data_IF_666205307629
#
_entry.id   IF_666205307629
#
_cell.length_a   1.000
_cell.length_b   1.000
_cell.length_c   1.000
_cell.angle_alpha   90.00
_cell.angle_beta   90.00
_cell.angle_gamma   90.00
#
_symmetry.space_group_name_H-M   'P 1'
#
loop_
_entity.id
_entity.type
_entity.pdbx_description
1 polymer ?
#
# COMPACT_ATOMS: atom_id res chain seq x y z
N UNK A 1 1.49 13.67 21.12
CA UNK A 1 1.24 13.33 20.12
C UNK A 1 1.34 11.75 20.25
N UNK A 2 0.24 11.05 20.26
CA UNK A 2 0.70 9.79 20.04
C UNK A 2 1.02 9.59 18.43
N UNK A 3 1.97 8.79 18.46
CA UNK A 3 2.39 8.17 16.97
C UNK A 3 1.47 6.79 16.89
N UNK A 4 0.41 7.09 16.15
CA UNK A 4 0.14 5.83 15.62
C UNK A 4 0.23 5.89 14.25
N UNK A 5 1.09 4.81 13.94
CA UNK A 5 2.00 4.72 12.46
C UNK A 5 0.61 3.51 11.67
N UNK A 6 0.82 3.32 10.41
CA UNK A 6 0.50 2.35 9.69
C UNK A 6 2.12 1.66 9.40
N UNK A 7 2.05 -0.09 8.61
CA UNK A 7 3.11 -0.53 8.13
C UNK A 7 3.01 -0.30 6.90
N UNK A 8 4.03 -0.06 5.90
CA UNK A 8 4.29 -0.24 4.64
C UNK A 8 5.51 -0.92 4.08
N UNK A 9 5.79 -1.82 2.82
CA UNK A 9 6.49 -2.66 2.26
C UNK A 9 7.43 -1.42 1.70
N UNK A 10 8.83 -1.47 1.73
CA UNK A 10 10.05 -1.18 1.26
C UNK A 10 10.91 -1.87 0.67
N UNK A 11 11.91 -0.57 -0.75
CA UNK A 11 12.82 -1.63 -1.00
C UNK A 11 13.87 -1.44 0.06
N UNK A 12 14.53 -2.18 0.29
CA UNK A 12 15.36 -2.60 1.29
C UNK A 12 17.32 -2.39 0.67
N UNK A 13 17.23 -2.17 -0.81
CA UNK A 13 18.28 -1.81 -1.29
C UNK A 13 18.53 0.16 -1.18
N UNK A 14 18.11 0.37 -0.42
CA UNK A 14 18.15 1.97 -0.39
C UNK A 14 18.78 2.42 1.34
N UNK A 15 18.81 1.52 2.04
CA UNK A 15 18.77 1.74 3.32
C UNK A 15 19.40 1.10 4.25
N UNK A 16 20.10 1.67 5.88
CA UNK A 16 20.65 0.35 6.85
C UNK A 16 19.42 -0.88 7.17
N UNK A 17 20.21 -1.93 7.14
CA UNK A 17 19.44 -3.09 7.59
C UNK A 17 19.00 -2.88 8.85
N UNK A 18 18.98 -2.11 9.79
CA UNK A 18 18.32 -2.06 10.89
C UNK A 18 17.05 -1.51 11.52
N UNK A 19 16.07 -1.20 10.39
CA UNK A 19 14.59 -0.73 10.49
C UNK A 19 13.83 -1.66 9.64
N UNK A 20 14.10 -2.73 9.00
CA UNK A 20 12.54 -3.62 8.57
C UNK A 20 12.89 -4.94 9.30
N UNK A 21 11.61 -5.08 8.86
CA UNK A 21 10.84 -6.37 8.97
C UNK A 21 10.82 -7.32 8.66
N UNK A 22 10.78 -8.56 7.79
CA UNK A 22 10.23 -9.46 7.05
C UNK A 22 9.06 -10.35 7.11
N UNK A 23 7.84 -9.36 6.85
CA UNK A 23 6.52 -10.44 6.45
C UNK A 23 6.07 -11.29 5.23
N UNK A 24 5.41 -12.16 5.49
CA UNK A 24 5.23 -12.78 4.30
C UNK A 24 3.73 -13.01 4.27
N UNK A 25 2.37 -13.09 3.65
CA UNK A 25 0.96 -12.77 3.89
C UNK A 25 0.78 -14.42 4.29
N UNK A 26 0.78 -15.01 5.70
CA UNK A 26 0.98 -16.07 6.42
C UNK A 26 -0.24 -17.01 6.33
N UNK A 27 -1.44 -16.30 6.13
CA UNK A 27 -2.86 -16.99 6.15
C UNK A 27 -3.65 -15.76 6.10
N UNK A 28 -5.17 -15.71 5.35
CA UNK A 28 -5.72 -14.79 4.82
C UNK A 28 -6.32 -14.07 3.95
N UNK A 29 -7.00 -12.74 3.19
CA UNK A 29 -6.78 -12.42 2.09
C UNK A 29 -5.73 -11.01 2.33
N UNK A 30 -5.94 -10.70 0.73
CA UNK A 30 -4.59 -9.91 0.20
C UNK A 30 -6.06 -8.64 -0.15
N UNK A 31 -6.24 -7.58 0.40
CA UNK A 31 -6.88 -6.17 0.51
C UNK A 31 -7.17 -5.48 -0.87
N UNK A 32 -7.17 -5.11 -2.08
CA UNK A 32 -6.83 -4.99 -3.70
C UNK A 32 -7.38 -3.96 -3.76
N UNK A 33 -6.73 -2.56 -3.28
CA UNK A 33 -8.01 -1.69 -3.22
C UNK A 33 -7.69 -0.16 -4.20
N UNK A 34 -8.31 -0.26 -5.35
CA UNK A 34 -7.90 0.53 -6.80
C UNK A 34 -9.04 1.73 -7.12
N UNK A 35 -8.11 2.66 -7.25
CA UNK A 35 -8.54 3.84 -8.05
C UNK A 35 -8.67 3.85 -9.41
N UNK A 36 -10.02 3.30 -9.75
CA UNK A 36 -10.09 3.74 -11.38
C UNK A 36 -9.63 5.07 -12.25
N UNK A 37 -9.61 5.86 -11.34
CA UNK A 37 -10.20 7.72 -11.72
C UNK A 37 -8.23 7.86 -11.50
N UNK A 38 -7.16 6.90 -11.08
CA UNK A 38 -6.48 7.51 -10.93
C UNK A 38 -5.07 6.65 -11.92
N UNK A 39 -4.11 7.71 -12.95
CA UNK A 39 -2.94 6.96 -13.78
C UNK A 39 -3.68 7.09 -15.11
N UNK A 40 -2.79 6.81 -15.82
CA UNK A 40 -2.30 7.04 -16.93
C UNK A 40 -2.94 5.05 -17.13
N UNK A 41 -3.36 4.90 -18.65
CA UNK A 41 -3.98 3.48 -19.15
C UNK A 41 -2.36 2.72 -19.33
N UNK A 42 -1.14 3.20 -19.15
CA UNK A 42 0.02 1.95 -19.05
C UNK A 42 -0.06 1.57 -17.17
N UNK A 43 0.36 2.64 -16.63
CA UNK A 43 0.15 2.04 -15.06
C UNK A 43 -0.92 1.49 -14.58
N UNK A 44 -2.32 1.60 -15.40
CA UNK A 44 -3.13 0.57 -14.63
C UNK A 44 -3.01 -0.76 -14.90
N UNK A 45 -2.50 -0.89 -16.28
CA UNK A 45 -1.95 -1.98 -16.48
C UNK A 45 -0.80 -2.99 -15.61
N UNK A 46 0.05 -2.21 -15.01
CA UNK A 46 0.91 -2.72 -13.90
C UNK A 46 0.23 -3.28 -13.05
N UNK A 47 -1.06 -2.01 -12.37
CA UNK A 47 -1.79 -3.06 -11.33
C UNK A 47 -2.52 -3.93 -11.52
N UNK A 48 -3.17 -4.43 -12.50
CA UNK A 48 -3.82 -5.56 -12.54
C UNK A 48 -2.48 -6.33 -13.14
N UNK A 49 -1.64 -6.25 -13.66
CA UNK A 49 -0.31 -7.33 -13.95
C UNK A 49 -0.11 -8.11 -12.43
N UNK A 50 -0.19 -7.05 -11.59
CA UNK A 50 0.50 -7.50 -10.07
C UNK A 50 -0.88 -8.50 -9.32
N UNK A 51 -1.90 -7.84 -9.52
CA UNK A 51 -2.92 -8.46 -9.46
C UNK A 51 -2.91 -10.18 -9.60
N UNK A 52 -3.23 -10.10 -10.79
CA UNK A 52 -2.77 -11.38 -11.82
C UNK A 52 -1.32 -12.45 -11.06
N UNK A 53 -0.50 -12.13 -11.17
CA UNK A 53 1.09 -12.35 -10.64
C UNK A 53 0.60 -12.96 -8.99
N UNK A 54 -0.15 -12.10 -7.47
CA UNK A 54 -0.44 -12.82 -6.90
C UNK A 54 -1.62 -13.95 -7.03
N UNK A 55 -2.77 -13.38 -7.90
CA UNK A 55 -3.84 -14.87 -7.94
C UNK A 55 -2.99 -16.30 -8.55
N UNK A 56 -1.66 -16.12 -9.31
CA UNK A 56 -1.10 -17.00 -9.87
C UNK A 56 -0.03 -17.89 -8.83
N UNK A 57 0.19 -16.71 -7.50
CA UNK A 57 0.98 -17.04 -6.92
C UNK A 57 -0.12 -18.14 -5.68
N UNK A 58 -1.39 -17.95 -5.76
CA UNK A 58 -2.13 -18.68 -4.51
C UNK A 58 -2.39 -18.18 -3.69
N UNK A 59 -2.12 -16.82 -3.83
CA UNK A 59 -3.00 -15.91 -2.85
C UNK A 59 -4.30 -15.26 -3.07
N UNK A 60 -5.11 -15.30 -1.67
CA UNK A 60 -6.87 -14.64 -2.31
C UNK A 60 -7.11 -13.83 -2.10
N UNK A 61 -7.29 -12.89 -3.37
CA UNK A 61 -7.05 -11.14 -3.35
C UNK A 61 -8.42 -11.13 -3.79
N UNK A 62 -9.31 -9.70 -2.79
CA UNK A 62 -10.33 -9.38 -3.05
C UNK A 62 -10.36 -7.70 -3.46
N UNK A 63 -10.36 -7.28 -4.85
CA UNK A 63 -11.08 -6.42 -5.61
C UNK A 63 -11.69 -5.39 -5.28
N UNK A 64 -11.34 -4.08 -4.52
CA UNK A 64 -12.18 -2.87 -4.41
C UNK A 64 -12.38 -1.75 -5.19
N UNK A 65 -13.17 -1.57 -6.04
CA UNK A 65 -12.77 -0.15 -6.64
C UNK A 65 -13.53 0.99 -5.92
N UNK A 66 -12.24 1.70 -5.75
CA UNK A 66 -13.18 3.30 -5.24
C UNK A 66 -13.92 4.06 -6.35
N UNK A 67 -14.50 4.65 -5.44
CA UNK A 67 -15.63 5.97 -5.99
C UNK A 67 -14.83 7.25 -5.69
N UNK A 68 -14.56 7.21 -4.43
CA UNK A 68 -14.54 8.56 -4.48
C UNK A 68 -12.84 8.34 -3.55
N UNK A 69 -12.14 9.72 -2.62
CA UNK A 69 -11.35 9.56 -2.02
C UNK A 69 -11.48 8.95 -0.05
N UNK A 70 -12.73 9.16 0.00
CA UNK A 70 -13.38 9.04 1.22
C UNK A 70 -14.08 7.84 1.37
N UNK A 71 -14.18 7.01 0.09
CA UNK A 71 -14.72 5.63 -0.28
C UNK A 71 -13.24 4.60 -0.09
N UNK A 72 -12.22 5.24 -0.68
CA UNK A 72 -10.68 4.47 -0.38
C UNK A 72 -10.10 4.34 1.01
N UNK A 73 -10.94 5.38 1.84
CA UNK A 73 -10.39 4.97 3.26
C UNK A 73 -11.25 4.70 3.95
N UNK A 74 -12.19 4.45 3.52
CA UNK A 74 -13.57 3.52 4.43
C UNK A 74 -13.34 2.04 4.41
N UNK A 75 -13.22 1.75 2.43
CA UNK A 75 -12.20 0.38 2.40
C UNK A 75 -11.04 0.20 3.22
N UNK A 76 -10.67 1.16 3.34
CA UNK A 76 -8.89 0.70 3.71
C UNK A 76 -9.12 0.54 5.70
N UNK A 77 -10.23 1.16 6.06
CA UNK A 77 -10.32 0.49 7.66
C UNK A 77 -11.18 -0.37 7.89
N UNK A 78 -12.19 -0.71 7.19
CA UNK A 78 -13.34 -1.94 6.88
C UNK A 78 -11.72 -3.54 6.83
N UNK A 79 -10.74 -3.34 5.68
CA UNK A 79 -9.94 -3.93 6.13
C UNK A 79 -8.81 -3.85 6.88
N UNK A 80 -8.53 -2.64 7.90
CA UNK A 80 -7.59 -2.86 8.48
C UNK A 80 -7.88 -3.70 9.91
N UNK A 81 -9.46 -3.76 9.97
CA UNK A 81 -10.04 -4.14 11.12
C UNK A 81 -10.32 -5.32 11.59
N UNK A 82 -10.21 -6.21 9.84
CA UNK A 82 -10.90 -7.44 9.84
C UNK A 82 -10.01 -8.44 9.83
N UNK A 83 -9.90 -9.33 10.68
CA UNK A 83 -9.26 -10.21 11.27
C UNK A 83 -8.78 -11.67 9.94
N UNK A 84 -9.23 -11.43 8.87
CA UNK A 84 -9.33 -12.46 7.51
C UNK A 84 -8.13 -11.81 6.61
N UNK A 85 -7.84 -10.33 6.82
CA UNK A 85 -7.29 -9.46 5.81
C UNK A 85 -5.78 -9.46 6.60
N UNK A 86 -4.91 -10.33 5.68
CA UNK A 86 -3.34 -10.35 5.90
C UNK A 86 -2.49 -8.70 5.54
N UNK A 87 -3.16 -8.36 4.89
CA UNK A 87 -2.29 -6.92 4.04
C UNK A 87 -3.58 -6.10 3.02
N UNK A 88 -2.90 -4.56 2.73
CA UNK A 88 -3.68 -3.96 1.66
C UNK A 88 -2.47 -3.84 0.78
N UNK A 89 -3.47 -3.95 -0.62
CA UNK A 89 -2.43 -3.18 -1.70
C UNK A 89 -3.17 -2.40 -2.07
N UNK A 90 -2.63 -0.68 -1.99
CA UNK A 90 -3.14 0.46 -2.66
C UNK A 90 -2.54 0.83 -4.31
N UNK A 91 -3.61 0.79 -5.29
CA UNK A 91 -3.28 0.74 -6.57
C UNK A 91 -3.74 2.37 -6.83
N UNK A 92 -2.98 3.50 -6.95
CA UNK A 92 -3.20 4.23 -7.41
C UNK A 92 -2.18 6.02 -6.80
N UNK A 93 -2.40 6.95 -7.59
CA UNK A 93 -1.81 8.08 -6.84
C UNK A 93 -1.57 8.36 -5.61
N UNK A 94 -0.62 9.14 -5.26
CA UNK A 94 -0.44 10.08 -3.63
C UNK A 94 -1.76 10.50 -3.06
N UNK A 95 -3.03 10.89 -3.83
CA UNK A 95 -4.17 10.93 -3.02
C UNK A 95 -4.51 9.98 -2.27
N UNK A 96 -4.86 9.24 -3.26
CA UNK A 96 -5.44 7.34 -2.80
C UNK A 96 -4.64 6.68 -1.84
N UNK A 97 -3.64 7.11 -2.02
CA UNK A 97 -2.19 5.97 -1.10
C UNK A 97 -2.73 6.62 0.04
N UNK A 98 -2.88 7.73 0.30
CA UNK A 98 -2.48 8.91 1.85
C UNK A 98 -3.91 8.72 2.33
N UNK A 99 -4.98 8.23 1.69
CA UNK A 99 -6.44 7.90 2.28
C UNK A 99 -6.66 6.36 2.36
N UNK A 100 -5.91 5.63 2.02
CA UNK A 100 -5.54 4.14 1.99
C UNK A 100 -4.56 4.23 3.65
N UNK A 101 -3.93 4.91 3.67
CA UNK A 101 -2.80 4.55 4.37
C UNK A 101 -3.19 5.27 5.74
N UNK A 102 -4.15 6.64 5.89
CA UNK A 102 -5.08 7.11 6.63
C UNK A 102 -6.05 6.16 7.46
N UNK A 103 -6.77 5.20 6.49
CA UNK A 103 -7.76 4.47 7.04
C UNK A 103 -7.23 3.01 7.51
N UNK A 104 -5.78 3.05 7.63
CA UNK A 104 -4.92 2.07 7.98
C UNK A 104 -3.98 2.44 9.90
N UNK A 105 -4.35 3.21 9.46
CA UNK A 105 -3.59 3.89 10.78
C UNK A 105 -3.80 3.39 12.14
N UNK A 106 -2.96 2.47 12.88
CA UNK A 106 -3.10 1.88 14.33
C UNK A 106 -3.12 0.33 13.62
N UNK A 107 -3.58 -0.26 12.43
CA UNK A 107 -3.56 -1.54 12.24
C UNK A 107 -1.90 -1.81 11.83
N UNK A 108 -2.06 -2.94 12.50
CA UNK A 108 -0.96 -4.02 11.81
C UNK A 108 -0.78 -4.73 10.74
N UNK A 109 -1.64 -4.61 9.48
CA UNK A 109 -1.53 -4.62 8.36
C UNK A 109 -1.11 -3.93 7.52
N UNK A 110 -0.14 -4.60 6.70
CA UNK A 110 1.37 -3.37 6.23
C UNK A 110 0.40 -3.22 5.01
N UNK A 111 0.71 -2.09 4.32
CA UNK A 111 0.68 -1.62 2.84
C UNK A 111 1.44 -2.10 1.59
N UNK A 112 0.95 -2.26 1.08
CA UNK A 112 1.67 -2.54 -0.44
C UNK A 112 1.28 -1.16 -1.52
N UNK A 113 2.40 -0.57 -2.25
CA UNK A 113 2.02 0.77 -2.74
C UNK A 113 2.29 0.40 -4.22
N UNK A 114 1.36 0.32 -5.00
CA UNK A 114 1.06 -0.04 -6.72
C UNK A 114 0.84 1.86 -7.49
N UNK A 115 1.87 2.18 -7.31
CA UNK A 115 1.84 4.00 -7.76
C UNK A 115 1.39 3.80 -9.13
N UNK A 116 0.32 4.65 -9.20
CA UNK A 116 -0.07 5.10 -10.84
C UNK A 116 -0.06 6.67 -10.78
N UNK A 117 0.32 7.33 -9.97
CA UNK A 117 0.42 8.82 -10.00
C UNK A 117 1.65 9.35 -10.99
N UNK A 118 1.78 10.57 -11.44
CA UNK A 118 2.87 11.15 -11.82
C UNK A 118 4.10 11.88 -10.66
N UNK A 119 3.80 12.08 -9.70
CA UNK A 119 4.92 12.16 -8.94
C UNK A 119 5.00 11.25 -8.12
N UNK A 120 3.93 10.29 -7.25
CA UNK A 120 4.26 9.24 -6.49
C UNK A 120 5.12 9.50 -5.22
N UNK A 121 5.34 10.55 -4.52
CA UNK A 121 5.96 10.93 -3.67
C UNK A 121 6.50 9.48 -2.32
N UNK A 122 5.19 9.22 -2.20
CA UNK A 122 5.89 8.13 -1.00
C UNK A 122 6.01 6.86 -1.56
N UNK A 123 6.11 6.84 -2.93
CA UNK A 123 6.36 5.24 -2.97
C UNK A 123 7.63 5.66 -3.59
N UNK A 124 7.88 7.07 -4.26
CA UNK A 124 9.56 7.07 -4.82
C UNK A 124 10.43 6.92 -3.45
N UNK A 125 10.15 8.09 -2.18
CA UNK A 125 10.67 7.77 -0.54
C UNK A 125 10.83 6.33 -0.34
N UNK A 126 10.29 5.28 -1.01
CA UNK A 126 9.82 3.90 -0.08
C UNK A 126 10.94 3.31 -1.37
N UNK A 127 11.22 3.40 -2.31
CA UNK A 127 11.94 2.86 -3.42
C UNK A 127 11.16 2.85 -4.35
N UNK A 128 9.97 2.45 -4.41
CA UNK A 128 9.20 1.90 -5.62
C UNK A 128 9.32 3.07 -6.92
N UNK A 129 9.36 1.61 -8.08
CA UNK A 129 8.93 2.45 -9.51
C UNK A 129 7.56 2.16 -9.53
N UNK A 130 7.15 2.48 -10.94
CA UNK A 130 5.43 1.86 -11.60
C UNK A 130 5.69 0.97 -12.01
N UNK A 131 7.29 0.12 -11.73
CA UNK A 131 7.48 -0.89 -12.85
C UNK A 131 7.04 -2.51 -11.94
N UNK A 132 6.05 -3.10 -12.80
CA UNK A 132 6.11 -4.57 -12.23
C UNK A 132 7.12 -5.09 -11.77
N UNK A 133 8.38 -5.30 -12.20
CA UNK A 133 9.28 -5.53 -11.67
C UNK A 133 10.02 -5.87 -10.06
N UNK A 134 9.49 -4.05 -9.84
CA UNK A 134 10.19 -3.63 -9.00
C UNK A 134 8.85 -3.57 -7.69
N UNK A 135 7.89 -3.81 -8.13
CA UNK A 135 6.63 -4.28 -6.91
C UNK A 135 6.97 -5.59 -6.66
N UNK A 136 6.78 -6.70 -7.57
CA UNK A 136 7.12 -7.69 -7.26
C UNK A 136 8.14 -8.27 -6.84
N UNK A 137 9.59 -7.65 -6.89
CA UNK A 137 10.25 -7.91 -5.70
C UNK A 137 10.16 -7.47 -4.65
N UNK A 138 9.55 -6.51 -4.02
CA UNK A 138 9.07 -5.52 -2.95
C UNK A 138 8.70 -6.45 -1.87
N UNK A 139 7.62 -6.91 -3.08
CA UNK A 139 6.54 -7.83 -2.40
C UNK A 139 7.23 -9.16 -1.83
N UNK A 140 8.02 -10.04 -2.68
CA UNK A 140 8.45 -11.10 -2.39
C UNK A 140 9.52 -10.94 -1.63
N UNK A 141 10.28 -9.72 -0.88
CA UNK A 141 11.61 -9.74 -0.49
C UNK A 141 10.95 -9.38 0.82
N UNK A 142 9.68 -8.77 1.13
CA UNK A 142 8.60 -8.91 2.41
C UNK A 142 8.91 -7.81 3.42
N UNK A 143 9.89 -6.71 2.87
CA UNK A 143 10.59 -5.87 3.70
C UNK A 143 9.42 -4.82 4.05
N UNK A 144 9.14 -4.83 5.60
CA UNK A 144 8.25 -3.52 5.87
C UNK A 144 8.94 -2.58 6.79
N UNK A 145 8.14 -1.61 7.34
CA UNK A 145 8.72 -0.79 8.06
C UNK A 145 7.45 0.56 8.49
N UNK A 146 7.88 0.85 9.61
CA UNK A 146 6.85 2.11 10.08
C UNK A 146 6.58 3.08 9.28
N UNK A 147 5.26 3.62 9.01
CA UNK A 147 4.72 4.63 8.56
C UNK A 147 4.07 5.68 9.51
N UNK A 148 4.69 6.53 9.52
CA UNK A 148 4.44 7.87 10.61
C UNK A 148 3.31 8.79 9.70
N UNK A 149 2.19 8.52 10.26
CA UNK A 149 0.83 9.35 9.85
C UNK A 149 0.73 10.80 10.92
N UNK A 150 0.65 11.63 10.10
CA UNK A 150 0.37 13.03 10.70
C UNK A 150 -0.98 13.49 10.27
N UNK A 151 -1.59 14.67 10.68
CA UNK A 151 -2.77 15.11 10.38
C UNK A 151 -2.75 16.52 10.53
N UNK A 152 -3.13 17.20 9.70
CA UNK A 152 -3.20 18.97 9.47
C UNK A 152 -4.19 19.14 9.00
N UNK A 153 -5.54 20.16 9.67
CA UNK A 153 -6.53 20.66 8.99
C UNK A 153 -7.84 19.73 8.99
N UNK A 154 -7.25 17.97 9.39
CA UNK A 154 -8.45 17.14 9.50
C UNK A 154 -7.91 16.06 7.80
N UNK A 155 -6.90 16.76 7.31
CA UNK A 155 -5.96 16.13 6.71
C UNK A 155 -4.97 15.26 7.18
N UNK A 156 -4.83 13.78 6.55
CA UNK A 156 -3.73 13.13 6.65
C UNK A 156 -2.44 13.34 6.20
N UNK A 157 -1.33 13.32 5.89
CA UNK A 157 -0.19 13.48 5.70
C UNK A 157 0.74 12.26 5.93
N UNK A 158 1.24 11.43 5.27
CA UNK A 158 2.41 10.34 5.38
C UNK A 158 4.04 11.17 5.12
N UNK A 159 4.46 10.74 6.44
CA UNK A 159 6.37 10.82 6.74
C UNK A 159 7.14 9.89 6.89
N UNK A 160 8.34 9.39 6.82
CA UNK A 160 9.18 8.37 7.11
C UNK A 160 10.38 9.13 7.35
N UNK A 161 10.57 8.56 8.85
CA UNK A 161 11.56 9.10 9.62
C UNK A 161 12.58 8.04 9.96
#
# INVERSE_FOLDING_TARGET
MKRQGAQVFCSCALMPYDLCTVMKPDDGYIAYIVNPKSGATSSKLTGRQFEEYLVEKGFEVRVSLTTSLDDACEVATDAAVDYDCAMVVVVGGDGTVREVAHGAEGSDKPLLIVPLGTENLLANELGFDEKLKTIVKTFEAGYIRPLDLGSANGKCFTSIA
#
